data_IF_111423120231
#
_entry.id   IF_111423120231
#
_cell.length_a   1.000
_cell.length_b   1.000
_cell.length_c   1.000
_cell.angle_alpha   90.00
_cell.angle_beta   90.00
_cell.angle_gamma   90.00
#
_symmetry.space_group_name_H-M   'P 1'
#
loop_
_entity.id
_entity.type
_entity.pdbx_description
1 polymer ?
#
# COMPACT_ATOMS: atom_id res chain seq x y z
N UNK A 1 21.88 12.13 0.20
CA UNK A 1 21.53 11.87 -1.28
C UNK A 1 21.26 13.59 -1.99
N UNK A 2 22.05 12.88 -3.43
CA UNK A 2 22.00 14.02 -4.62
C UNK A 2 20.80 14.66 -5.22
N UNK A 3 20.25 15.70 -5.27
CA UNK A 3 18.51 16.41 -5.25
C UNK A 3 18.30 15.79 -6.70
N UNK A 4 19.41 15.42 -7.64
CA UNK A 4 18.50 14.91 -9.08
C UNK A 4 18.77 13.40 -9.06
N UNK A 5 18.97 12.48 -7.82
CA UNK A 5 18.93 11.17 -7.54
C UNK A 5 17.15 10.71 -7.26
N UNK A 6 17.02 11.89 -6.16
CA UNK A 6 15.60 12.29 -5.52
C UNK A 6 14.59 12.30 -7.02
N UNK A 7 14.87 13.01 -8.01
CA UNK A 7 14.02 13.57 -8.94
C UNK A 7 13.66 12.45 -10.07
N UNK A 8 15.13 11.63 -10.01
CA UNK A 8 15.02 10.27 -10.81
C UNK A 8 14.33 9.02 -10.63
N UNK A 9 14.04 8.67 -9.18
CA UNK A 9 13.28 7.67 -8.37
C UNK A 9 11.93 8.37 -8.47
N UNK A 10 11.73 9.71 -8.18
CA UNK A 10 9.81 10.20 -8.41
C UNK A 10 9.42 9.73 -9.94
N UNK A 11 10.41 10.05 -10.57
CA UNK A 11 10.04 9.66 -11.64
C UNK A 11 9.95 8.38 -12.36
N UNK A 12 11.02 7.55 -12.12
CA UNK A 12 11.17 6.18 -12.50
C UNK A 12 9.99 5.08 -11.61
N UNK A 13 9.68 5.95 -10.27
CA UNK A 13 8.21 4.94 -9.61
C UNK A 13 7.42 5.55 -9.92
N UNK A 14 6.93 6.75 -9.93
CA UNK A 14 5.62 7.52 -10.62
C UNK A 14 5.02 6.85 -11.32
N UNK A 15 6.05 7.06 -12.82
CA UNK A 15 5.82 7.00 -14.02
C UNK A 15 5.69 5.79 -14.55
N UNK A 16 6.47 4.38 -13.74
CA UNK A 16 6.35 2.95 -14.55
C UNK A 16 5.01 2.54 -13.88
N UNK A 17 4.23 2.15 -15.20
CA UNK A 17 3.33 1.75 -14.46
C UNK A 17 3.24 -0.03 -14.51
N UNK A 18 4.30 -0.25 -14.42
CA UNK A 18 4.81 -1.52 -14.57
C UNK A 18 5.07 -2.07 -13.58
N UNK A 19 5.60 -1.32 -12.61
CA UNK A 19 5.71 -1.17 -11.00
C UNK A 19 4.36 -1.17 -9.78
N UNK A 20 3.07 -1.26 -10.81
CA UNK A 20 2.07 -1.01 -10.12
C UNK A 20 1.25 -2.42 -10.99
N UNK A 21 1.65 -3.17 -12.00
CA UNK A 21 1.14 -4.13 -12.24
C UNK A 21 0.73 -5.52 -11.57
N UNK A 22 1.50 -5.56 -10.74
CA UNK A 22 1.64 -6.51 -9.68
C UNK A 22 0.27 -6.78 -8.79
N UNK A 23 -0.15 -5.66 -8.31
CA UNK A 23 -1.13 -5.59 -7.36
C UNK A 23 -2.30 -6.04 -8.44
N UNK A 24 -2.46 -5.32 -9.71
CA UNK A 24 -3.74 -5.50 -10.60
C UNK A 24 -3.71 -6.74 -10.67
N UNK A 25 -2.30 -7.90 -11.18
CA UNK A 25 -2.33 -9.25 -11.36
C UNK A 25 -3.19 -10.22 -10.64
N UNK A 26 -2.59 -9.81 -9.13
CA UNK A 26 -3.43 -10.48 -7.65
C UNK A 26 -4.81 -10.17 -7.72
N UNK A 27 -5.57 -8.84 -7.90
CA UNK A 27 -7.10 -8.32 -7.89
C UNK A 27 -7.67 -9.47 -8.64
N UNK A 28 -7.55 -9.47 -10.10
CA UNK A 28 -8.39 -9.64 -11.38
C UNK A 28 -8.23 -12.01 -10.96
N UNK A 29 -6.64 -12.36 -10.55
CA UNK A 29 -6.52 -13.35 -10.80
C UNK A 29 -7.58 -13.74 -9.71
N UNK A 30 -7.62 -13.14 -8.57
CA UNK A 30 -8.37 -13.78 -7.41
C UNK A 30 -10.01 -13.57 -7.91
N UNK A 31 -10.65 -12.49 -8.58
CA UNK A 31 -11.73 -12.24 -9.27
C UNK A 31 -12.19 -13.16 -10.23
N UNK A 32 -11.18 -13.72 -10.83
CA UNK A 32 -11.48 -14.93 -12.06
C UNK A 32 -11.58 -15.87 -11.25
N UNK A 33 -10.64 -16.34 -10.17
CA UNK A 33 -11.02 -17.76 -9.45
C UNK A 33 -12.62 -17.51 -8.72
N UNK A 34 -12.89 -16.78 -8.28
CA UNK A 34 -14.40 -16.07 -6.98
C UNK A 34 -15.54 -16.53 -8.25
N UNK A 35 -15.16 -15.65 -9.74
CA UNK A 35 -16.58 -15.66 -10.66
C UNK A 35 -16.33 -17.66 -10.93
N UNK A 36 -15.15 -18.52 -11.12
CA UNK A 36 -14.98 -19.12 -12.15
C UNK A 36 -15.62 -20.44 -10.89
N UNK A 37 -15.59 -20.25 -9.78
CA UNK A 37 -16.18 -21.13 -8.50
C UNK A 37 -16.67 -20.90 -7.75
N UNK A 38 -18.10 -20.59 -7.89
CA UNK A 38 -19.10 -19.72 -6.82
C UNK A 38 -19.01 -20.99 -6.29
N UNK A 39 -18.59 -20.75 -4.65
CA UNK A 39 -19.21 -21.47 -3.36
C UNK A 39 -18.25 -22.78 -3.20
N UNK A 40 -16.76 -22.35 -3.16
CA UNK A 40 -15.38 -22.64 -2.67
C UNK A 40 -15.80 -23.07 -1.06
N UNK A 41 -15.84 -24.43 -0.92
CA UNK A 41 -16.01 -24.54 0.12
C UNK A 41 -14.04 -24.89 0.75
N UNK A 42 -13.57 -23.53 1.66
CA UNK A 42 -12.40 -23.71 2.45
C UNK A 42 -12.15 -24.11 4.00
N UNK A 43 -11.28 -25.13 4.06
CA UNK A 43 -11.21 -25.92 5.34
C UNK A 43 -10.69 -24.74 6.53
N UNK A 44 -11.11 -24.81 7.15
CA UNK A 44 -11.11 -24.25 8.75
C UNK A 44 -9.66 -23.89 9.27
N UNK A 45 -8.52 -24.75 8.75
CA UNK A 45 -7.32 -24.47 8.74
C UNK A 45 -6.52 -23.10 7.77
N UNK A 46 -7.18 -23.77 6.42
CA UNK A 46 -6.77 -22.93 5.20
C UNK A 46 -6.99 -21.56 5.48
N UNK A 47 -8.24 -21.22 6.19
CA UNK A 47 -8.54 -19.53 6.97
C UNK A 47 -8.02 -19.00 7.65
N UNK A 48 -7.58 -19.83 8.89
CA UNK A 48 -6.96 -19.60 9.62
C UNK A 48 -5.15 -19.34 9.54
N UNK A 49 -4.78 -20.24 8.73
CA UNK A 49 -3.75 -19.46 7.90
C UNK A 49 -3.25 -18.60 7.30
N UNK A 50 -4.35 -18.24 6.46
CA UNK A 50 -4.59 -16.99 5.39
C UNK A 50 -4.74 -15.85 6.24
N UNK A 51 -5.79 -15.59 7.13
CA UNK A 51 -5.89 -14.75 8.21
C UNK A 51 -4.67 -14.50 8.92
N UNK A 52 -3.66 -15.13 9.35
CA UNK A 52 -2.78 -14.90 10.63
C UNK A 52 -1.88 -14.57 9.04
N UNK A 53 -1.63 -15.26 7.64
CA UNK A 53 -0.55 -14.40 6.94
C UNK A 53 -1.11 -13.10 6.50
N UNK A 54 -2.20 -13.08 6.25
CA UNK A 54 -2.33 -11.42 5.56
C UNK A 54 -2.14 -10.61 6.71
N UNK A 55 -2.60 -10.63 8.26
CA UNK A 55 -2.36 -9.76 9.44
C UNK A 55 -1.17 -9.71 9.48
N UNK A 56 -0.09 -10.29 9.42
CA UNK A 56 1.15 -10.75 9.44
C UNK A 56 2.02 -9.89 8.38
N UNK A 57 1.99 -9.87 6.73
CA UNK A 57 2.13 -9.68 5.84
C UNK A 57 1.62 -7.80 6.16
N UNK A 58 0.33 -7.70 6.45
CA UNK A 58 0.08 -6.16 6.10
C UNK A 58 0.91 -5.67 7.18
N UNK A 59 1.04 -5.84 8.48
CA UNK A 59 1.52 -5.77 10.08
C UNK A 59 2.82 -5.40 9.38
N UNK A 60 3.76 -6.37 9.17
CA UNK A 60 5.11 -6.16 8.60
C UNK A 60 5.23 -4.55 7.68
N UNK A 61 4.86 -4.52 6.75
CA UNK A 61 4.68 -3.79 5.71
C UNK A 61 4.37 -2.48 6.53
N UNK A 62 3.56 -2.04 7.48
CA UNK A 62 3.36 -1.20 7.76
C UNK A 62 4.01 -0.45 8.60
N UNK A 63 4.32 -1.53 9.97
CA UNK A 63 5.53 -1.09 10.44
C UNK A 63 6.88 -1.50 10.53
N UNK A 64 7.43 -2.00 9.27
CA UNK A 64 8.77 -1.70 8.93
C UNK A 64 8.97 -0.31 8.52
N UNK A 65 8.77 0.81 7.79
CA UNK A 65 8.94 2.25 7.83
C UNK A 65 9.11 2.84 9.24
N UNK A 66 8.49 2.55 10.31
CA UNK A 66 8.48 2.99 11.43
C UNK A 66 9.27 2.36 12.15
N UNK A 67 10.34 1.50 12.22
CA UNK A 67 11.15 0.82 12.95
C UNK A 67 12.43 1.67 11.77
N UNK A 68 11.99 1.79 10.74
CA UNK A 68 13.46 2.52 9.97
C UNK A 68 13.87 4.10 10.33
N UNK A 69 12.51 4.52 10.59
CA UNK A 69 12.72 6.07 11.19
C UNK A 69 13.41 6.17 12.80
N UNK A 70 13.12 4.91 13.72
CA UNK A 70 13.16 5.15 15.29
C UNK A 70 14.63 4.46 15.36
N UNK A 71 14.92 3.47 14.81
CA UNK A 71 16.17 2.44 15.52
C UNK A 71 17.24 2.23 14.41
N UNK A 72 17.00 2.30 12.81
CA UNK A 72 18.13 2.05 12.06
C UNK A 72 17.83 2.38 10.71
N UNK A 73 18.54 3.36 10.25
CA UNK A 73 18.67 3.53 8.40
C UNK A 73 18.49 2.38 7.96
N UNK A 74 17.78 2.03 6.98
CA UNK A 74 17.39 0.39 6.07
C UNK A 74 18.84 0.56 4.95
N UNK A 75 19.88 -0.75 4.91
CA UNK A 75 20.63 -0.72 3.88
C UNK A 75 20.01 -0.50 3.00
N UNK A 76 20.84 -0.35 1.90
CA UNK A 76 20.42 -0.16 0.17
C UNK A 76 19.71 -1.32 -0.18
N UNK A 77 20.03 -2.44 0.28
CA UNK A 77 19.33 -3.78 -0.45
C UNK A 77 17.95 -4.14 0.26
N UNK A 78 17.81 -3.96 1.75
CA UNK A 78 16.64 -3.83 2.45
C UNK A 78 15.45 -2.86 1.86
N UNK A 79 16.00 -1.45 1.56
CA UNK A 79 15.19 -0.67 0.86
C UNK A 79 14.83 -0.97 -0.45
N UNK A 80 15.69 -1.83 -1.15
CA UNK A 80 15.20 -2.37 -2.29
C UNK A 80 14.19 -3.26 -2.83
N UNK A 81 14.48 -4.18 -1.71
CA UNK A 81 13.49 -5.40 -1.56
C UNK A 81 12.21 -5.03 -0.89
N UNK A 82 12.07 -3.90 -0.05
CA UNK A 82 10.91 -3.63 0.93
C UNK A 82 10.14 -2.82 -0.41
N UNK A 83 10.94 -2.04 -1.25
CA UNK A 83 10.01 -1.15 -2.31
C UNK A 83 9.60 -2.10 -3.68
N UNK A 84 10.34 -3.38 -3.87
CA UNK A 84 9.80 -4.03 -4.49
C UNK A 84 8.72 -5.07 -3.86
N UNK A 85 8.56 -5.83 -2.73
CA UNK A 85 7.52 -6.23 -2.28
C UNK A 85 6.01 -6.21 -1.47
N UNK A 86 6.81 -4.84 -0.82
CA UNK A 86 5.67 -4.22 -0.04
C UNK A 86 4.42 -4.25 -0.70
N UNK A 87 4.01 -3.74 -1.42
CA UNK A 87 2.84 -3.31 -2.43
C UNK A 87 2.25 -4.64 -2.79
N UNK A 88 3.00 -5.94 -2.87
CA UNK A 88 2.44 -6.70 -3.90
C UNK A 88 1.66 -7.46 -2.31
N UNK A 89 2.86 -7.98 -1.29
CA UNK A 89 2.68 -8.37 0.02
C UNK A 89 1.38 -7.80 0.80
N UNK A 90 1.09 -6.25 0.72
CA UNK A 90 0.32 -5.75 1.35
C UNK A 90 -1.21 -6.08 0.47
N UNK A 91 -1.11 -6.40 -1.05
CA UNK A 91 -2.42 -6.30 -1.69
C UNK A 91 -2.99 -7.88 -1.75
N UNK A 92 -1.84 -8.82 -1.63
CA UNK A 92 -2.61 -9.96 -1.35
C UNK A 92 -2.93 -10.42 0.12
N UNK A 93 -3.01 -9.87 1.64
CA UNK A 93 -3.52 -9.90 2.15
C UNK A 93 -4.64 -9.07 2.24
N UNK A 94 -5.10 -8.03 1.35
CA UNK A 94 -5.77 -7.45 0.98
C UNK A 94 -7.19 -8.50 0.12
N UNK A 95 -6.23 -8.90 -0.91
CA UNK A 95 -7.35 -9.83 -1.37
C UNK A 95 -7.64 -11.31 -0.60
N UNK A 96 -6.53 -11.27 -0.08
CA UNK A 96 -7.27 -12.46 0.64
C UNK A 96 -8.64 -12.63 1.37
N UNK A 97 -8.34 -11.12 2.60
CA UNK A 97 -9.47 -10.89 3.37
C UNK A 97 -10.96 -10.73 1.96
N UNK A 98 -10.59 -9.41 1.43
CA UNK A 98 -11.68 -9.87 0.27
C UNK A 98 -12.48 -11.21 -0.07
N UNK A 99 -11.75 -12.00 -0.79
CA UNK A 99 -11.98 -13.45 -1.14
C UNK A 99 -12.77 -14.02 0.32
N UNK A 100 -12.48 -14.06 1.06
CA UNK A 100 -12.92 -14.45 2.39
C UNK A 100 -14.38 -13.79 2.73
N UNK A 101 -14.07 -12.32 2.64
CA UNK A 101 -15.96 -11.77 2.32
C UNK A 101 -16.77 -12.58 1.65
N UNK A 102 -16.59 -12.77 0.42
CA UNK A 102 -17.41 -13.27 -0.90
C UNK A 102 -17.70 -14.52 -0.93
N UNK A 103 -16.86 -15.10 -0.21
CA UNK A 103 -16.79 -16.42 -0.44
C UNK A 103 -17.86 -16.76 0.90
N UNK A 104 -18.28 -16.28 1.72
CA UNK A 104 -19.11 -16.19 2.83
C UNK A 104 -18.48 -16.94 4.26
N UNK A 105 -17.04 -16.85 4.21
CA UNK A 105 -16.44 -17.31 5.33
C UNK A 105 -16.00 -15.85 5.99
N UNK A 106 -16.25 -14.46 5.81
CA UNK A 106 -15.80 -12.76 6.95
C UNK A 106 -16.12 -12.85 7.62
N UNK A 107 -17.47 -13.71 8.18
CA UNK A 107 -17.72 -13.90 9.69
C UNK A 107 -18.20 -11.89 10.29
N UNK A 108 -17.98 -11.74 11.49
CA UNK A 108 -17.35 -10.32 11.55
C UNK A 108 -16.76 -9.38 10.72
N UNK A 109 -15.72 -9.63 10.18
CA UNK A 109 -14.91 -8.83 9.14
C UNK A 109 -15.77 -8.44 8.16
N UNK A 110 -16.41 -9.16 7.98
CA UNK A 110 -17.36 -8.96 6.61
C UNK A 110 -18.87 -7.36 6.53
N UNK A 111 -19.00 -7.90 8.14
CA UNK A 111 -19.98 -6.77 8.61
C UNK A 111 -19.08 -5.39 8.98
N UNK A 112 -18.07 -5.20 9.33
CA UNK A 112 -17.50 -4.21 9.75
C UNK A 112 -16.90 -3.42 8.70
N UNK A 113 -16.51 -4.53 7.48
CA UNK A 113 -16.40 -4.24 6.29
C UNK A 113 -17.53 -3.42 5.27
N UNK A 114 -18.83 -3.93 5.71
CA UNK A 114 -20.08 -3.86 5.10
C UNK A 114 -20.93 -2.34 5.84
N UNK A 115 -19.39 -1.85 6.84
CA UNK A 115 -20.46 -0.65 7.80
C UNK A 115 -20.99 0.24 6.66
N UNK A 116 -22.21 1.25 6.61
CA UNK A 116 -22.57 2.64 6.11
C UNK A 116 -21.33 3.42 7.07
N UNK A 117 -20.75 3.23 7.96
CA UNK A 117 -19.44 4.83 8.41
C UNK A 117 -18.37 4.56 7.18
N UNK A 118 -18.14 3.24 6.15
CA UNK A 118 -17.07 3.82 5.42
C UNK A 118 -17.80 4.31 4.03
N UNK A 119 -18.80 4.59 4.16
CA UNK A 119 -19.18 5.80 2.95
C UNK A 119 -18.97 7.04 2.78
N UNK A 120 -18.97 8.18 4.22
CA UNK A 120 -18.38 9.18 3.84
C UNK A 120 -17.04 9.71 3.87
N UNK A 121 -16.21 8.37 4.58
CA UNK A 121 -14.74 8.13 4.94
C UNK A 121 -13.85 7.87 3.55
N UNK A 122 -14.92 7.18 2.36
CA UNK A 122 -14.37 6.54 0.89
C UNK A 122 -14.38 7.94 0.53
N UNK A 123 -15.87 8.73 0.56
CA UNK A 123 -15.59 10.19 0.19
C UNK A 123 -14.54 11.25 0.60
N UNK A 124 -14.50 11.14 1.21
CA UNK A 124 -12.82 12.18 2.00
C UNK A 124 -11.72 11.16 1.79
N UNK A 125 -11.33 10.25 1.79
CA UNK A 125 -10.09 9.20 1.35
C UNK A 125 -10.29 10.08 -0.58
N UNK A 126 -11.27 10.00 -1.10
CA UNK A 126 -10.92 9.85 -2.46
C UNK A 126 -10.74 11.67 -2.62
N UNK A 127 -11.40 12.34 -1.36
CA UNK A 127 -11.11 13.94 -1.58
C UNK A 127 -9.59 14.49 -1.46
N UNK A 128 -8.85 13.57 -0.58
CA UNK A 128 -7.16 13.76 -0.21
C UNK A 128 -6.71 13.02 -1.13
N UNK A 129 -7.09 11.98 -1.80
CA UNK A 129 -6.25 11.61 -3.21
C UNK A 129 -6.08 12.37 -4.20
N UNK A 130 -7.39 13.19 -4.00
CA UNK A 130 -7.43 14.23 -5.56
C UNK A 130 -6.40 15.67 -4.96
N UNK A 131 -6.35 16.03 -3.65
CA UNK A 131 -5.19 16.95 -3.14
C UNK A 131 -4.04 16.59 -2.95
N UNK A 132 -3.44 15.28 -2.84
CA UNK A 132 -2.54 14.76 -2.60
C UNK A 132 -1.31 15.12 -3.58
N UNK A 133 -1.59 14.90 -4.78
CA UNK A 133 -0.18 15.66 -5.82
C UNK A 133 -0.11 17.09 -5.66
N UNK A 134 -1.26 17.83 -5.40
CA UNK A 134 -1.54 19.52 -5.68
C UNK A 134 -0.40 19.70 -4.09
N UNK A 135 -0.95 19.12 -3.16
CA UNK A 135 -0.08 19.39 -1.50
C UNK A 135 1.40 18.88 -1.89
N UNK A 136 1.99 17.30 -2.58
CA UNK A 136 3.42 17.30 -2.29
C UNK A 136 3.88 18.23 -3.71
N UNK A 137 3.66 18.36 -4.53
CA UNK A 137 4.36 19.46 -5.62
C UNK A 137 4.66 21.02 -4.59
N UNK A 138 3.18 21.53 -4.26
CA UNK A 138 3.47 22.67 -3.17
C UNK A 138 4.94 23.08 -1.95
N UNK A 139 4.84 21.50 -1.40
CA UNK A 139 5.36 20.91 -0.63
C UNK A 139 6.97 21.40 -1.02
N UNK A 140 7.17 20.32 -1.92
CA UNK A 140 8.56 20.26 -2.54
C UNK A 140 9.12 21.56 -3.29
N UNK A 141 8.26 23.07 -3.85
CA UNK A 141 8.50 23.92 -4.37
C UNK A 141 9.09 25.04 -3.26
N UNK A 142 8.50 24.52 -2.10
CA UNK A 142 8.65 25.45 -0.72
C UNK A 142 10.35 25.26 -0.44
N UNK A 143 10.78 23.90 -0.84
CA UNK A 143 11.83 23.51 0.05
C UNK A 143 13.20 23.94 -0.47
N UNK A 144 12.81 24.01 -2.12
CA UNK A 144 13.64 24.73 -2.89
C UNK A 144 13.64 25.77 -2.62
N UNK A 145 13.40 26.39 -2.35
CA UNK A 145 13.45 28.29 -2.32
C UNK A 145 13.82 28.47 -0.95
N UNK A 146 14.05 27.62 0.25
CA UNK A 146 14.33 28.04 1.36
C UNK A 146 15.94 27.53 1.81
N UNK A 147 16.28 26.64 0.74
CA UNK A 147 17.69 26.38 1.27
C UNK A 147 18.87 26.96 -0.06
N UNK A 148 17.78 27.74 -0.60
CA UNK A 148 19.06 29.26 -1.05
C UNK A 148 19.48 30.23 0.13
N UNK A 149 18.17 30.26 0.57
CA UNK A 149 18.54 31.62 1.59
C UNK A 149 19.59 30.78 2.90
N UNK A 150 20.18 29.67 3.15
CA UNK A 150 21.10 29.25 4.37
C UNK A 150 22.44 29.79 3.87
N UNK A 151 23.19 29.52 2.49
CA UNK A 151 23.66 29.70 2.23
C UNK A 151 24.37 31.33 2.00
N UNK A 152 23.78 32.32 2.26
CA UNK A 152 23.58 33.61 2.41
C UNK A 152 24.08 34.37 3.46
N UNK A 153 24.81 33.85 4.86
CA UNK A 153 24.84 34.73 6.17
C UNK A 153 25.85 35.82 5.61
N UNK A 154 25.96 36.81 6.05
CA UNK A 154 26.72 38.26 6.27
C UNK A 154 26.85 37.71 7.47
#
# INVERSE_FOLDING_TARGET
MNPDDEYYFFVYSYANTLCRAGPYFIGVFTGYILISKPGIKISKRFRIIGWCLATLSSGMVIFATSIWYRVHSPTPIEGLLYAATYKVAFTAGVAWMTFCCIAGYGGFINTFLSWKAWMPLGRLVFLTYLIQPAFQMSYMANFKTTQEFTHLHF
#
